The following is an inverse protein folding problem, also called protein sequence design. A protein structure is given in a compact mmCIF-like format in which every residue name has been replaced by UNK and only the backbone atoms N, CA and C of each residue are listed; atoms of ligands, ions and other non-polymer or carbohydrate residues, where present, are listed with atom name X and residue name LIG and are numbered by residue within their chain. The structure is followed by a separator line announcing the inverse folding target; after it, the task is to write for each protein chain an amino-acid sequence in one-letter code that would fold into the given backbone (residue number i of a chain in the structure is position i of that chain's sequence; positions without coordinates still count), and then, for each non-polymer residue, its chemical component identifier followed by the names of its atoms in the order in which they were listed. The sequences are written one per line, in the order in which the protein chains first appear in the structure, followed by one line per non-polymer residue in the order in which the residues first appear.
data_IF_648498971750
#
_entry.id   IF_648498971750
#
_cell.length_a   1.000
_cell.length_b   1.000
_cell.length_c   1.000
_cell.angle_alpha   90.00
_cell.angle_beta   90.00
_cell.angle_gamma   90.00
#
_symmetry.space_group_name_H-M   'P 1'
#
loop_
_entity.id
_entity.type
_entity.pdbx_description
1 polymer ?
#
# COMPACT_ATOMS: atom_id res chain seq x y z
N UNK A 1 21.75 23.03 16.06
CA UNK A 1 21.05 22.49 14.44
C UNK A 1 22.19 22.23 13.85
N UNK A 2 21.95 20.35 13.70
CA UNK A 2 21.21 20.16 12.00
C UNK A 2 19.85 20.01 12.34
N UNK A 3 19.03 20.69 11.15
CA UNK A 3 17.39 19.12 11.19
C UNK A 3 18.23 18.50 10.20
N UNK A 4 18.06 17.07 11.19
CA UNK A 4 18.08 16.03 10.79
C UNK A 4 16.96 15.89 9.34
N UNK A 5 17.20 16.00 8.39
CA UNK A 5 16.13 16.47 7.34
C UNK A 5 16.02 14.72 6.38
N UNK A 6 15.72 13.70 7.55
CA UNK A 6 15.64 12.69 7.14
C UNK A 6 14.24 12.42 6.07
N UNK A 7 12.87 13.65 6.22
CA UNK A 7 11.76 13.47 5.37
C UNK A 7 12.06 13.78 4.20
N UNK A 8 11.28 12.77 3.53
CA UNK A 8 11.54 12.40 1.93
C UNK A 8 12.42 11.62 1.42
N UNK A 9 13.33 10.82 2.62
CA UNK A 9 14.21 10.48 2.10
C UNK A 9 13.24 8.80 1.82
N UNK A 10 14.00 8.00 0.92
CA UNK A 10 13.66 7.11 0.38
C UNK A 10 14.58 5.57 0.86
N UNK A 11 13.90 4.54 1.05
CA UNK A 11 14.45 2.98 0.87
C UNK A 11 13.60 2.27 -0.60
N UNK A 12 15.03 1.31 -0.63
CA UNK A 12 14.20 0.11 -1.84
C UNK A 12 14.88 -0.85 -1.23
N UNK A 13 14.15 -2.15 -1.50
CA UNK A 13 14.58 -3.22 -0.83
C UNK A 13 15.74 -3.96 -1.84
N UNK A 14 16.82 -4.58 -1.35
CA UNK A 14 17.68 -5.27 -2.24
C UNK A 14 16.77 -6.34 -3.10
N UNK A 15 17.22 -6.61 -4.37
CA UNK A 15 16.65 -7.03 -5.31
C UNK A 15 15.47 -6.82 -5.88
N UNK A 16 14.79 -5.53 -5.35
CA UNK A 16 13.76 -4.79 -6.08
C UNK A 16 14.28 -4.69 -7.49
N UNK A 17 13.24 -5.16 -8.77
CA UNK A 17 13.28 -4.75 -9.94
C UNK A 17 12.79 -3.64 -10.43
N UNK A 18 14.00 -2.74 -11.08
CA UNK A 18 13.49 -1.29 -11.22
C UNK A 18 13.54 -1.56 -12.92
N UNK A 19 13.13 -0.61 -13.56
CA UNK A 19 13.32 -0.08 -15.04
C UNK A 19 15.06 -0.15 -14.99
N UNK A 20 15.18 -0.57 -16.54
CA UNK A 20 16.65 -0.82 -16.85
C UNK A 20 16.99 0.71 -17.35
N UNK A 21 16.27 1.57 -18.13
CA UNK A 21 16.78 2.90 -18.10
C UNK A 21 16.78 3.95 -16.91
N UNK A 22 16.04 3.20 -15.13
CA UNK A 22 16.63 4.12 -14.19
C UNK A 22 17.57 4.01 -13.52
N UNK A 23 18.40 4.52 -14.01
CA UNK A 23 19.95 4.76 -13.34
C UNK A 23 19.78 5.15 -11.85
N UNK A 24 19.91 4.26 -10.88
CA UNK A 24 19.17 5.20 -9.26
C UNK A 24 20.66 4.79 -8.26
N UNK A 25 20.85 5.98 -8.38
CA UNK A 25 22.04 5.83 -7.18
C UNK A 25 21.66 5.88 -5.67
N UNK A 26 21.78 4.74 -5.52
CA UNK A 26 21.49 3.95 -3.57
C UNK A 26 22.70 3.13 -3.08
N UNK A 27 23.14 3.47 -1.86
CA UNK A 27 23.88 2.97 -0.66
C UNK A 27 23.04 1.91 0.22
N UNK A 28 24.12 0.91 0.67
CA UNK A 28 23.76 -0.05 1.29
C UNK A 28 23.33 0.95 2.62
N UNK A 29 22.01 0.88 3.25
CA UNK A 29 21.50 1.13 5.01
C UNK A 29 21.60 0.77 5.95
N UNK A 30 21.17 -0.99 5.71
CA UNK A 30 21.06 -1.72 6.43
C UNK A 30 20.82 -3.14 5.47
N UNK A 31 21.31 -4.33 6.10
CA UNK A 31 21.24 -5.66 5.41
C UNK A 31 19.50 -5.72 4.42
N UNK A 32 19.17 -6.01 3.30
CA UNK A 32 18.27 -6.25 2.61
C UNK A 32 17.38 -4.66 2.03
N UNK A 33 18.29 -3.46 3.13
CA UNK A 33 17.81 -2.68 2.59
C UNK A 33 18.70 -1.46 1.89
N UNK A 34 18.62 -0.51 0.72
CA UNK A 34 19.34 0.35 0.12
C UNK A 34 18.76 1.72 0.28
N UNK A 35 19.07 3.15 0.42
CA UNK A 35 18.32 4.39 0.98
C UNK A 35 19.09 4.94 -0.77
N UNK A 36 18.09 5.44 -1.10
CA UNK A 36 17.87 6.29 -2.59
C UNK A 36 19.00 7.72 -2.02
N UNK A 37 19.75 8.12 -3.29
CA UNK A 37 20.40 9.02 -2.94
C UNK A 37 19.83 10.58 -4.08
N UNK A 38 19.91 11.48 -3.50
CA UNK A 38 19.39 12.81 -4.46
C UNK A 38 18.44 12.61 -5.35
N UNK A 39 17.32 12.34 -4.56
CA UNK A 39 15.81 11.74 -5.09
C UNK A 39 14.97 12.22 -3.74
N UNK A 40 13.69 12.76 -3.87
CA UNK A 40 12.66 12.40 -2.83
C UNK A 40 11.04 11.62 -3.60
N UNK A 41 10.49 11.35 -2.80
CA UNK A 41 9.69 10.47 -3.29
C UNK A 41 8.99 10.99 -4.74
N UNK A 42 8.40 12.13 -5.08
CA UNK A 42 8.13 12.77 -6.17
C UNK A 42 9.42 12.79 -7.23
N UNK A 43 10.75 13.27 -7.26
CA UNK A 43 11.56 13.21 -8.28
C UNK A 43 11.52 11.24 -8.65
N UNK A 44 11.68 10.67 -7.25
CA UNK A 44 11.65 9.02 -7.97
C UNK A 44 10.51 8.45 -8.47
N UNK A 45 9.05 8.69 -8.65
CA UNK A 45 7.73 8.76 -8.63
C UNK A 45 7.99 8.99 -10.42
N UNK A 46 8.44 10.49 -10.48
CA UNK A 46 8.51 10.74 -12.12
C UNK A 46 9.59 9.96 -13.03
N UNK A 47 10.84 9.88 -12.62
CA UNK A 47 11.68 8.88 -13.57
C UNK A 47 11.54 7.38 -13.51
N UNK A 48 10.33 6.70 -12.00
CA UNK A 48 9.30 5.65 -12.76
C UNK A 48 8.66 5.56 -13.75
N UNK A 49 7.74 6.78 -13.65
CA UNK A 49 6.80 7.15 -14.48
C UNK A 49 7.09 7.02 -15.74
N UNK A 50 7.81 7.72 -16.29
CA UNK A 50 8.47 8.34 -17.16
C UNK A 50 9.30 6.90 -18.28
N UNK A 51 9.60 5.70 -17.16
CA UNK A 51 9.76 4.49 -18.00
C UNK A 51 8.91 3.79 -17.86
N UNK A 52 7.81 3.97 -17.68
CA UNK A 52 6.48 3.53 -17.90
C UNK A 52 6.16 2.44 -16.87
N UNK A 53 6.45 2.47 -15.72
CA UNK A 53 6.73 1.96 -14.43
C UNK A 53 5.42 2.57 -13.30
N UNK A 54 5.05 1.98 -12.54
CA UNK A 54 4.32 2.58 -11.60
C UNK A 54 5.09 2.91 -9.77
N UNK A 55 5.06 3.79 -9.38
CA UNK A 55 5.32 3.76 -7.74
C UNK A 55 4.59 4.23 -7.37
N UNK A 56 3.91 3.86 -6.51
CA UNK A 56 2.09 4.36 -5.86
C UNK A 56 2.66 4.17 -4.20
N UNK A 57 2.02 4.82 -3.39
CA UNK A 57 1.46 4.25 -1.97
C UNK A 57 0.96 3.74 -1.60
N UNK A 58 0.53 2.99 -0.65
CA UNK A 58 0.36 2.09 0.17
C UNK A 58 -0.35 2.97 0.84
N UNK A 59 -1.37 3.37 1.89
CA UNK A 59 -1.73 3.93 2.99
C UNK A 59 -1.27 3.31 4.25
N UNK A 60 -0.44 2.60 4.50
CA UNK A 60 0.22 1.59 5.60
C UNK A 60 1.10 3.10 6.07
N UNK A 61 0.97 3.92 6.98
CA UNK A 61 2.01 4.28 7.85
C UNK A 61 2.15 3.49 8.74
N UNK A 62 3.63 3.21 9.22
CA UNK A 62 4.05 2.91 10.00
C UNK A 62 5.13 3.77 11.12
N UNK A 63 5.34 3.53 12.04
CA UNK A 63 6.28 4.54 13.05
C UNK A 63 6.71 3.84 13.93
N UNK A 64 7.95 4.72 14.45
CA UNK A 64 8.57 3.73 15.20
C UNK A 64 9.22 5.11 16.21
N UNK A 65 8.97 5.07 17.58
CA UNK A 65 9.19 5.90 18.75
C UNK A 65 10.56 5.45 18.99
N UNK A 66 11.64 6.15 19.87
CA UNK A 66 12.88 5.90 20.09
C UNK A 66 13.27 6.90 21.19
N UNK A 67 14.11 6.79 22.40
CA UNK A 67 14.32 7.16 23.72
C UNK A 67 15.64 7.49 23.61
N UNK A 68 16.34 8.75 23.94
CA UNK A 68 17.48 8.55 24.01
C UNK A 68 18.42 9.64 23.99
N UNK A 69 19.31 9.85 23.91
CA UNK A 69 20.18 11.68 24.19
C UNK A 69 20.88 12.13 22.87
N UNK A 70 21.26 11.04 22.05
CA UNK A 70 22.01 11.32 20.97
C UNK A 70 20.70 11.08 19.42
N UNK A 71 20.45 12.56 18.97
CA UNK A 71 18.70 12.77 17.40
C UNK A 71 19.49 11.87 16.86
N UNK A 72 20.47 12.32 16.16
CA UNK A 72 21.13 11.38 15.05
C UNK A 72 21.10 10.20 15.25
N UNK A 73 21.50 9.66 16.52
CA UNK A 73 21.24 7.62 16.77
C UNK A 73 20.09 7.44 17.05
N UNK A 74 18.92 8.44 17.62
CA UNK A 74 17.55 8.29 17.75
C UNK A 74 16.87 7.60 16.57
N UNK A 75 17.21 8.95 15.15
CA UNK A 75 16.66 8.46 14.30
C UNK A 75 16.87 7.72 13.53
N UNK A 76 17.99 7.34 13.26
CA UNK A 76 19.03 5.74 12.45
C UNK A 76 17.96 5.01 13.03
N UNK A 77 18.08 4.53 14.55
CA UNK A 77 17.30 3.88 15.34
C UNK A 77 15.89 3.23 14.80
N UNK A 78 15.56 4.72 14.85
CA UNK A 78 14.12 4.91 14.69
C UNK A 78 13.50 4.16 13.16
N UNK A 79 14.72 4.68 12.04
CA UNK A 79 14.17 4.01 10.80
C UNK A 79 14.78 2.59 10.41
N UNK A 80 16.22 1.77 11.55
CA UNK A 80 16.04 0.67 11.29
C UNK A 80 15.28 -0.55 12.37
N UNK A 81 14.59 0.28 13.00
CA UNK A 81 13.37 -0.39 13.68
C UNK A 81 11.66 -0.43 12.62
N UNK A 82 11.45 0.06 12.00
CA UNK A 82 10.72 0.62 10.21
C UNK A 82 11.10 -0.73 9.57
N UNK A 83 12.28 -0.35 9.13
CA UNK A 83 12.91 -1.33 8.05
C UNK A 83 12.80 -2.89 8.62
N UNK A 84 13.26 -3.35 9.74
CA UNK A 84 13.67 -4.22 10.21
C UNK A 84 11.56 -5.08 10.76
N UNK A 85 10.70 -4.18 10.63
CA UNK A 85 9.10 -4.67 10.60
C UNK A 85 8.72 -5.91 9.53
N UNK A 86 8.45 -7.00 10.58
CA UNK A 86 7.87 -8.34 9.22
C UNK A 86 6.74 -8.00 8.14
N UNK A 87 6.23 -6.75 7.91
CA UNK A 87 5.24 -6.25 7.56
C UNK A 87 5.41 -5.66 5.90
N UNK A 88 6.65 -4.93 6.24
CA UNK A 88 7.17 -4.64 4.89
C UNK A 88 8.16 -5.52 4.08
N UNK A 89 8.01 -6.69 4.29
CA UNK A 89 8.05 -7.89 3.41
C UNK A 89 7.25 -8.11 2.15
N UNK A 90 6.20 -7.34 2.20
CA UNK A 90 4.83 -7.18 1.14
C UNK A 90 5.44 -6.26 0.80
N UNK A 91 6.04 -4.88 0.85
CA UNK A 91 6.58 -3.89 0.07
C UNK A 91 7.99 -3.95 -0.39
N UNK A 92 8.19 -2.89 -1.22
CA UNK A 92 9.84 -2.84 -1.96
C UNK A 92 10.35 -1.44 -2.07
N UNK A 93 9.56 -0.71 -1.33
CA UNK A 93 9.63 0.70 -0.81
C UNK A 93 9.26 1.02 0.29
N UNK A 94 9.89 2.13 0.86
CA UNK A 94 9.55 3.22 1.77
C UNK A 94 9.95 4.27 2.01
N UNK A 95 9.33 5.26 2.21
CA UNK A 95 9.29 6.43 1.90
C UNK A 95 8.79 7.10 3.52
N UNK A 96 10.31 8.26 4.00
CA UNK A 96 9.95 8.79 5.49
C UNK A 96 9.39 10.14 5.34
N UNK A 97 7.99 10.00 5.93
CA UNK A 97 7.35 11.12 5.67
C UNK A 97 7.42 12.31 6.87
N UNK A 98 7.80 11.77 7.96
CA UNK A 98 7.94 12.74 8.95
C UNK A 98 9.02 12.55 9.83
N UNK A 99 9.87 13.10 10.38
CA UNK A 99 10.77 12.97 11.69
C UNK A 99 10.41 14.02 12.94
N UNK A 100 9.72 13.97 13.51
CA UNK A 100 9.11 14.42 14.78
C UNK A 100 10.45 14.65 15.79
N UNK A 101 11.05 14.85 15.78
CA UNK A 101 12.49 15.32 16.78
C UNK A 101 12.12 16.62 17.32
N UNK A 102 11.74 16.76 18.59
CA UNK A 102 11.55 18.15 19.73
C UNK A 102 12.33 17.91 20.33
N UNK A 103 12.98 18.48 20.18
CA UNK A 103 14.37 19.05 21.53
C UNK A 103 13.78 19.10 22.61
N UNK A 104 13.12 19.98 22.63
CA UNK A 104 12.29 20.26 24.00
C UNK A 104 11.42 19.91 24.70
N UNK A 105 10.89 17.99 24.08
CA UNK A 105 10.11 17.03 24.36
C UNK A 105 10.78 16.20 25.39
N UNK A 106 10.78 15.84 26.38
CA UNK A 106 10.97 14.79 27.93
C UNK A 106 10.07 14.31 28.06
N UNK A 107 10.32 12.86 28.39
CA UNK A 107 9.35 12.39 29.24
C UNK A 107 10.33 11.39 30.30
N UNK A 108 10.05 11.74 31.38
CA UNK A 108 10.60 11.10 32.47
C UNK A 108 12.12 11.99 32.18
N UNK A 109 12.30 13.15 31.84
CA UNK A 109 14.00 13.29 31.83
C UNK A 109 14.80 13.43 30.59
N UNK A 110 14.34 12.57 29.38
CA UNK A 110 14.79 11.37 29.04
C UNK A 110 13.88 12.39 27.67
N UNK A 111 15.10 12.65 26.19
CA UNK A 111 14.27 12.62 25.04
C UNK A 111 13.73 11.85 23.78
N UNK A 112 13.07 12.01 23.18
CA UNK A 112 12.27 11.16 22.46
C UNK A 112 12.65 11.30 20.77
N UNK A 113 12.26 10.71 19.81
CA UNK A 113 12.15 10.81 18.56
C UNK A 113 11.17 9.87 18.09
N UNK A 114 9.96 10.27 16.63
CA UNK A 114 9.29 9.76 16.67
C UNK A 114 9.28 10.03 14.94
N UNK A 115 9.47 8.86 14.25
CA UNK A 115 9.77 8.46 13.18
C UNK A 115 8.53 8.03 11.94
N UNK A 116 8.13 8.54 11.33
CA UNK A 116 7.05 8.19 10.79
C UNK A 116 7.50 7.83 9.20
N UNK A 117 7.16 6.39 8.79
CA UNK A 117 7.34 6.24 7.06
C UNK A 117 6.05 5.33 6.71
N UNK A 118 6.03 5.63 5.12
CA UNK A 118 4.82 5.32 4.48
C UNK A 118 5.44 3.92 3.17
N UNK A 119 4.57 3.69 3.65
CA UNK A 119 5.21 2.10 2.55
C UNK A 119 4.57 2.37 0.78
N UNK A 120 5.53 2.30 -0.05
CA UNK A 120 5.25 2.59 -1.61
C UNK A 120 5.79 0.72 -2.37
N UNK A 121 5.43 1.03 -3.50
CA UNK A 121 5.60 0.24 -3.74
C UNK A 121 5.89 0.16 -5.52
N UNK A 122 6.80 -0.23 -5.97
CA UNK A 122 7.76 -0.19 -7.09
C UNK A 122 7.13 -1.12 -8.50
N UNK A 123 6.11 -1.05 -9.49
CA UNK A 123 5.66 -2.66 -10.37
C UNK A 123 5.91 -1.98 -11.83
N UNK A 124 6.11 -3.02 -12.10
CA UNK A 124 6.07 -2.42 -13.83
C UNK A 124 4.88 -2.27 -14.51
N UNK A 125 3.97 -2.77 -13.89
CA UNK A 125 2.33 -2.72 -14.55
C UNK A 125 1.79 -2.26 -13.95
N UNK A 126 0.47 -1.24 -14.08
CA UNK A 126 -0.39 -0.39 -13.40
C UNK A 126 -1.43 -1.02 -12.74
N UNK A 127 -1.48 -2.13 -12.93
CA UNK A 127 -2.79 -3.41 -12.57
C UNK A 127 -1.87 -3.48 -11.20
N UNK A 128 -2.77 -3.21 -10.23
CA UNK A 128 -2.45 -3.60 -8.84
C UNK A 128 -3.50 -4.76 -8.55
N UNK A 129 -2.36 -5.82 -8.58
CA UNK A 129 -2.92 -7.28 -8.32
C UNK A 129 -4.22 -6.84 -6.93
N UNK A 130 -5.05 -7.72 -7.93
CA UNK A 130 -6.38 -7.85 -6.68
C UNK A 130 -6.20 -8.69 -6.70
N UNK A 131 -5.84 -9.24 -5.06
CA UNK A 131 -6.10 -10.16 -3.57
C UNK A 131 -7.17 -11.48 -4.72
N UNK A 132 -6.83 -12.26 -4.98
CA UNK A 132 -7.46 -13.31 -4.96
C UNK A 132 -7.95 -14.02 -4.16
N UNK A 133 -8.94 -13.87 -2.97
CA UNK A 133 -9.75 -14.33 -2.22
C UNK A 133 -9.82 -16.05 -2.54
N UNK A 134 -8.73 -16.66 -1.91
CA UNK A 134 -8.64 -17.95 -2.08
C UNK A 134 -10.41 -18.82 -1.27
N UNK A 135 -10.83 -18.71 -2.16
CA UNK A 135 -11.51 -19.74 -2.50
C UNK A 135 -12.11 -20.05 -0.55
N UNK A 136 -13.24 -19.28 0.15
CA UNK A 136 -14.06 -19.58 0.66
C UNK A 136 -15.35 -20.96 0.26
N UNK A 137 -14.08 -21.83 0.25
CA UNK A 137 -15.22 -23.23 -0.84
C UNK A 137 -15.74 -23.41 0.56
N UNK A 138 -16.78 -23.33 0.85
CA UNK A 138 -18.05 -23.57 1.85
C UNK A 138 -18.46 -25.03 1.42
N UNK A 139 -17.92 -25.98 2.15
CA UNK A 139 -18.34 -27.57 1.93
C UNK A 139 -19.70 -27.88 1.78
N UNK A 140 -20.66 -28.13 0.71
CA UNK A 140 -22.23 -28.09 0.92
C UNK A 140 -21.89 -30.11 1.07
N UNK A 141 -22.31 -30.21 2.04
CA UNK A 141 -22.89 -31.44 2.54
C UNK A 141 -23.45 -32.30 1.23
N UNK A 142 -22.80 -33.19 0.75
CA UNK A 142 -23.39 -33.96 -0.33
C UNK A 142 -24.06 -34.72 0.59
N UNK A 143 -25.52 -34.58 0.14
CA UNK A 143 -26.51 -35.99 0.77
C UNK A 143 -27.66 -35.33 0.84
N UNK A 144 -28.89 -35.14 0.49
CA UNK A 144 -30.32 -35.47 0.59
C UNK A 144 -30.72 -35.38 -0.44
N UNK A 145 -31.05 -37.78 -0.76
CA UNK A 145 -31.46 -37.97 -1.61
C UNK A 145 -32.78 -37.89 -1.68
N UNK A 146 -33.56 -36.95 -2.64
CA UNK A 146 -34.55 -36.70 -3.21
C UNK A 146 -35.96 -38.03 -4.09
N UNK A 147 -36.32 -39.07 -2.62
CA UNK A 147 -37.23 -39.92 -3.50
C UNK A 147 -38.27 -39.04 -4.68
N UNK A 148 -37.84 -40.47 -5.33
CA UNK A 148 -39.25 -40.02 -6.78
C UNK A 148 -40.72 -40.27 -5.46
N UNK A 149 -41.32 -39.48 -5.40
CA UNK A 149 -42.66 -40.05 -5.38
C UNK A 149 -43.67 -39.57 -6.37
N UNK A 150 -45.01 -40.48 -7.00
CA UNK A 150 -45.73 -39.66 -8.05
C UNK A 150 -47.00 -38.96 -7.37
N UNK A 151 -47.26 -38.59 -8.55
CA UNK A 151 -48.51 -38.33 -8.97
C UNK A 151 -48.90 -36.77 -9.33
N UNK A 152 -49.75 -36.84 -10.65
CA UNK A 152 -51.13 -36.29 -10.93
C UNK A 152 -51.08 -34.72 -11.60
N UNK A 153 -51.32 -34.42 -12.82
CA UNK A 153 -52.10 -33.28 -13.31
C UNK A 153 -51.90 -32.02 -13.79
N UNK A 154 -51.79 -31.73 -15.00
CA UNK A 154 -51.33 -30.47 -15.87
C UNK A 154 -52.62 -29.11 -16.38
N UNK A 155 -51.93 -28.25 -15.92
CA UNK A 155 -52.96 -27.59 -16.46
C UNK A 155 -51.58 -26.26 -16.98
N UNK A 156 -51.01 -26.05 -18.15
CA UNK A 156 -51.01 -25.16 -19.31
C UNK A 156 -51.88 -23.69 -18.61
N UNK A 157 -51.01 -22.46 -19.14
CA UNK A 157 -51.44 -21.61 -19.77
C UNK A 157 -50.36 -20.27 -19.48
N UNK A 158 -49.53 -19.43 -20.57
CA UNK A 158 -49.54 -18.66 -21.11
C UNK A 158 -49.03 -16.99 -20.27
N UNK A 159 -47.75 -17.17 -20.95
CA UNK A 159 -47.34 -15.48 -21.06
C UNK A 159 -48.56 -14.64 -21.47
N UNK A 160 -48.38 -13.69 -20.70
CA UNK A 160 -48.95 -12.18 -21.01
C UNK A 160 -48.00 -10.92 -21.19
N UNK A 161 -47.54 -10.54 -22.43
CA UNK A 161 -47.06 -9.37 -23.12
C UNK A 161 -47.91 -8.13 -22.33
N UNK A 162 -47.03 -6.88 -22.53
CA UNK A 162 -47.87 -5.33 -22.68
C UNK A 162 -47.10 -4.53 -21.42
N UNK A 163 -46.91 -3.32 -21.87
CA UNK A 163 -46.43 -2.63 -22.77
C UNK A 163 -46.08 -1.18 -22.29
N UNK A 164 -45.53 -0.41 -23.13
CA UNK A 164 -45.28 0.98 -22.90
C UNK A 164 -44.01 1.73 -22.22
N UNK A 165 -43.11 1.72 -23.08
CA UNK A 165 -42.18 3.26 -23.52
C UNK A 165 -42.91 4.53 -23.25
N UNK A 166 -42.32 5.10 -22.37
CA UNK A 166 -42.34 6.58 -22.31
C UNK A 166 -41.52 7.44 -21.38
N UNK A 167 -40.39 7.91 -22.22
CA UNK A 167 -39.15 9.24 -21.66
C UNK A 167 -40.14 10.40 -22.57
N UNK A 168 -40.04 11.49 -22.39
CA UNK A 168 -38.72 12.47 -21.66
C UNK A 168 -38.78 13.16 -20.63
N UNK A 169 -37.98 14.12 -20.61
CA UNK A 169 -36.90 14.70 -21.23
C UNK A 169 -36.05 15.58 -19.81
N UNK A 170 -34.67 15.83 -20.45
CA UNK A 170 -33.58 16.92 -19.70
C UNK A 170 -34.11 17.46 -18.59
N UNK A 171 -33.35 17.99 -17.62
CA UNK A 171 -32.65 19.03 -17.10
C UNK A 171 -31.47 18.96 -16.20
N UNK A 172 -30.39 19.90 -16.82
CA UNK A 172 -28.97 19.47 -16.37
C UNK A 172 -28.92 20.42 -14.93
N UNK A 173 -27.67 19.55 -14.21
CA UNK A 173 -27.74 20.34 -13.53
C UNK A 173 -25.67 20.14 -12.92
N UNK A 174 -24.87 21.20 -13.19
CA UNK A 174 -23.24 20.96 -12.87
C UNK A 174 -23.49 21.73 -11.37
N UNK A 175 -22.59 20.98 -10.21
CA UNK A 175 -21.27 21.59 -9.82
C UNK A 175 -19.93 20.91 -9.74
#
# INVERSE_FOLDING_TARGET
MPDVTEAGRIFIREGTLLPKTLQLESEPYMPGWRSVKSLDGYGLGRKIHDAGWTFFCLAYETKATVFGMDEEKMVRRAIERILANRELKKFNSLEIVRVASLASKRFLGIRYVTVSAQSRHVQKSPVIFQVQDKDCEVAIPSGIELRPDQSIGPSTSKERLLDGIKTPNLESVRI
#
